data_IF_279563063223
#
_entry.id   IF_279563063223
#
_cell.length_a   1.000
_cell.length_b   1.000
_cell.length_c   1.000
_cell.angle_alpha   90.00
_cell.angle_beta   90.00
_cell.angle_gamma   90.00
#
_symmetry.space_group_name_H-M   'P 1'
#
loop_
_entity.id
_entity.type
_entity.pdbx_description
1 polymer ?
#
# COMPACT_ATOMS: atom_id res chain seq x y z
N UNK A 1 4.88 13.32 4.59
CA UNK A 1 3.76 12.18 5.00
C UNK A 1 3.52 11.89 5.66
N UNK A 2 3.77 12.09 6.80
CA UNK A 2 3.48 11.56 8.54
C UNK A 2 2.14 11.73 8.87
N UNK A 3 1.33 12.61 8.32
CA UNK A 3 0.23 12.69 8.94
C UNK A 3 -0.85 11.45 8.23
N UNK A 4 -0.68 10.74 7.25
CA UNK A 4 -1.19 9.39 6.48
C UNK A 4 -0.66 8.30 7.18
N UNK A 5 0.52 8.24 7.47
CA UNK A 5 1.16 7.34 8.01
C UNK A 5 1.00 6.90 9.13
N UNK A 6 0.89 8.10 10.46
CA UNK A 6 -0.14 7.72 11.51
C UNK A 6 -1.14 7.46 11.86
N UNK A 7 -2.06 8.60 10.76
CA UNK A 7 -3.45 8.01 10.88
C UNK A 7 -3.88 6.42 10.52
N UNK A 8 -2.59 6.09 9.37
CA UNK A 8 -2.76 4.39 9.50
C UNK A 8 -2.44 3.73 10.23
N UNK A 9 -1.00 4.34 10.93
CA UNK A 9 -0.60 3.31 12.53
C UNK A 9 -1.90 3.60 13.40
N UNK A 10 -2.50 4.23 13.62
CA UNK A 10 -3.61 4.76 14.41
C UNK A 10 -4.69 3.55 14.06
N UNK A 11 -5.30 3.37 13.03
CA UNK A 11 -6.20 2.38 12.36
C UNK A 11 -5.31 0.87 12.29
N UNK A 12 -4.47 0.62 12.40
CA UNK A 12 -3.96 -0.40 12.86
C UNK A 12 -3.92 -0.75 14.65
N UNK A 13 -3.67 0.09 15.37
CA UNK A 13 -3.30 0.13 17.04
C UNK A 13 -4.94 -0.03 17.53
N UNK A 14 -6.27 0.07 16.45
CA UNK A 14 -7.34 0.21 16.88
C UNK A 14 -8.02 -1.02 15.97
N UNK A 15 -6.98 -1.91 15.76
CA UNK A 15 -7.50 -2.99 14.87
C UNK A 15 -9.00 -2.35 13.83
N UNK A 16 -8.67 -1.40 12.95
CA UNK A 16 -9.63 -1.31 11.39
C UNK A 16 -8.29 -1.35 10.69
N UNK A 17 -8.16 -2.84 10.67
CA UNK A 17 -7.32 -3.18 9.42
C UNK A 17 -8.01 -3.10 7.91
N UNK A 18 -9.05 -2.64 7.80
CA UNK A 18 -9.58 -2.52 6.51
C UNK A 18 -8.94 -0.97 5.94
N UNK A 19 -9.47 0.09 6.78
CA UNK A 19 -9.13 1.38 6.90
C UNK A 19 -7.12 1.68 6.71
N UNK A 20 -6.74 0.76 7.58
CA UNK A 20 -5.51 0.96 7.35
C UNK A 20 -4.66 0.33 5.99
N UNK A 21 -5.47 -0.77 5.32
CA UNK A 21 -4.90 -1.41 4.15
C UNK A 21 -5.33 -0.41 3.25
N UNK A 22 -6.65 0.17 3.13
CA UNK A 22 -6.96 0.72 1.95
C UNK A 22 -5.67 2.28 1.77
N UNK A 23 -5.28 2.47 3.41
CA UNK A 23 -4.39 4.27 3.13
C UNK A 23 -3.33 3.65 2.74
N UNK A 24 -2.63 2.20 3.25
CA UNK A 24 -1.31 1.37 2.89
C UNK A 24 -1.37 1.21 1.13
N UNK A 25 -2.36 0.84 0.52
CA UNK A 25 -2.50 0.66 -0.96
C UNK A 25 -2.49 2.02 -1.95
N UNK A 26 -3.00 3.59 -1.28
CA UNK A 26 -3.26 4.35 -1.82
C UNK A 26 -1.58 5.37 -1.49
N UNK A 27 -0.52 5.30 -0.71
CA UNK A 27 0.70 5.50 -0.67
C UNK A 27 1.21 5.73 -1.72
N UNK A 28 1.77 4.90 -2.23
CA UNK A 28 2.62 4.57 -3.47
C UNK A 28 2.14 5.11 -4.52
N UNK A 29 0.72 5.28 -4.85
CA UNK A 29 0.90 6.31 -6.04
C UNK A 29 0.57 7.97 -5.58
N UNK A 30 0.13 8.28 -4.49
CA UNK A 30 0.78 9.46 -3.68
C UNK A 30 1.79 9.90 -3.64
N UNK A 31 2.92 8.93 -3.53
CA UNK A 31 4.31 9.22 -2.91
C UNK A 31 4.86 9.53 -4.91
N UNK A 32 4.23 8.33 -5.39
CA UNK A 32 4.55 8.81 -7.14
C UNK A 32 4.45 9.93 -7.60
N UNK A 33 3.27 10.10 -7.44
CA UNK A 33 2.52 11.40 -7.96
C UNK A 33 3.27 12.60 -7.91
N UNK A 34 4.11 12.72 -6.52
CA UNK A 34 5.05 13.84 -5.69
C UNK A 34 6.38 14.08 -6.15
N UNK A 35 6.98 12.67 -6.35
CA UNK A 35 8.07 12.67 -7.48
C UNK A 35 7.79 13.21 -8.89
N UNK A 36 6.69 12.82 -9.46
CA UNK A 36 6.67 12.96 -11.32
C UNK A 36 5.06 13.56 -11.32
N UNK A 37 4.65 14.83 -11.08
CA UNK A 37 3.84 15.39 -10.96
C UNK A 37 3.81 15.86 -12.75
N UNK A 38 2.63 14.85 -13.05
CA UNK A 38 2.68 14.91 -14.67
C UNK A 38 1.32 14.23 -15.30
N UNK A 39 1.18 14.00 -16.37
CA UNK A 39 0.45 12.98 -16.68
C UNK A 39 0.56 11.89 -17.24
N UNK A 40 1.58 11.50 -16.31
CA UNK A 40 2.23 10.19 -16.39
C UNK A 40 0.91 9.21 -15.82
N UNK A 41 0.89 7.88 -16.09
CA UNK A 41 -0.50 7.37 -15.46
C UNK A 41 -0.10 6.57 -14.08
N UNK A 42 -1.19 6.58 -13.56
CA UNK A 42 -1.07 6.18 -12.14
C UNK A 42 -0.41 4.85 -11.61
N UNK A 43 -0.29 3.74 -12.60
CA UNK A 43 0.70 2.56 -13.01
C UNK A 43 1.75 2.48 -12.70
N UNK A 44 2.63 3.31 -13.46
CA UNK A 44 3.81 3.86 -13.82
C UNK A 44 4.84 4.31 -12.69
N UNK A 45 3.91 5.30 -12.06
CA UNK A 45 4.45 6.14 -10.83
C UNK A 45 3.90 4.98 -9.39
N UNK A 46 3.50 4.01 -9.73
CA UNK A 46 3.15 3.21 -8.27
C UNK A 46 4.06 2.35 -8.96
N UNK A 47 4.03 1.41 -9.65
CA UNK A 47 4.96 0.46 -9.83
C UNK A 47 6.54 1.24 -9.99
N UNK A 48 6.99 2.06 -10.56
CA UNK A 48 8.09 2.87 -10.22
C UNK A 48 8.62 2.79 -8.35
N UNK A 49 7.38 3.86 -7.75
CA UNK A 49 7.71 3.87 -6.17
C UNK A 49 7.28 2.68 -5.44
N UNK A 50 6.45 1.74 -5.43
CA UNK A 50 6.37 0.76 -4.74
C UNK A 50 8.05 -0.43 -4.81
N UNK A 51 8.26 -0.37 -6.07
CA UNK A 51 9.74 -1.32 -6.65
C UNK A 51 10.97 -0.90 -5.74
N UNK A 52 11.07 0.66 -5.75
CA UNK A 52 12.02 1.33 -4.95
C UNK A 52 12.02 1.11 -3.65
N UNK A 53 10.91 1.07 -2.70
CA UNK A 53 10.89 1.78 -1.38
C UNK A 53 9.83 0.54 -0.42
N UNK A 54 9.57 -0.27 -1.30
CA UNK A 54 8.41 -1.23 -0.76
C UNK A 54 8.96 -2.65 -1.02
N UNK A 55 8.77 -2.60 -2.28
CA UNK A 55 9.24 -4.33 -3.11
C UNK A 55 10.42 -4.98 -2.43
N UNK A 56 11.39 -4.35 -1.99
CA UNK A 56 12.83 -5.24 -1.04
C UNK A 56 12.17 -5.79 0.10
N UNK A 57 11.50 -5.00 1.17
CA UNK A 57 10.57 -5.58 2.21
C UNK A 57 9.65 -6.96 2.15
N UNK A 58 9.41 -6.81 1.00
CA UNK A 58 8.53 -8.45 0.14
C UNK A 58 9.37 -9.39 -0.60
N UNK A 59 10.55 -8.87 -0.30
CA UNK A 59 11.62 -10.05 -0.91
C UNK A 59 12.68 -10.91 0.04
N UNK A 60 12.48 -12.06 0.01
CA UNK A 60 13.56 -12.72 0.51
C UNK A 60 14.34 -13.89 0.06
N UNK A 61 15.16 -14.76 -0.19
CA UNK A 61 16.41 -15.05 -0.42
C UNK A 61 16.30 -15.14 -2.03
N UNK A 62 16.00 -14.07 -2.43
CA UNK A 62 15.86 -13.61 -4.06
C UNK A 62 14.84 -14.17 -4.13
N UNK A 63 13.64 -14.23 -3.67
CA UNK A 63 12.11 -14.81 -3.93
C UNK A 63 11.34 -12.89 -3.76
N UNK A 64 10.41 -12.82 -4.48
CA UNK A 64 9.77 -11.87 -4.51
C UNK A 64 8.25 -11.99 -4.13
N UNK A 65 7.86 -11.80 -2.59
CA UNK A 65 6.74 -12.76 -2.22
C UNK A 65 5.56 -11.32 -3.19
N UNK A 66 5.13 -10.05 -2.98
CA UNK A 66 4.70 -9.26 -3.47
C UNK A 66 5.38 -8.28 -4.22
N UNK A 67 5.25 -8.41 -5.85
CA UNK A 67 5.96 -7.36 -6.11
C UNK A 67 5.25 -6.36 -6.85
N UNK A 68 5.70 -5.34 -7.37
CA UNK A 68 5.27 -3.70 -7.32
C UNK A 68 3.90 -3.99 -8.48
N UNK A 69 3.98 -4.87 -9.38
CA UNK A 69 2.96 -5.20 -10.32
C UNK A 69 2.15 -6.18 -9.61
N UNK A 70 1.54 -6.89 -8.89
CA UNK A 70 1.22 -7.41 -7.59
C UNK A 70 0.42 -6.42 -6.49
N UNK A 71 0.82 -5.52 -5.99
CA UNK A 71 0.41 -4.02 -5.02
C UNK A 71 -0.41 -3.59 -6.05
N UNK A 72 0.02 -3.15 -6.99
CA UNK A 72 -1.09 -2.09 -8.06
C UNK A 72 -2.02 -3.15 -8.61
N UNK A 73 -2.22 -4.15 -8.46
CA UNK A 73 -3.27 -4.75 -9.04
C UNK A 73 -4.01 -5.33 -7.54
N UNK A 74 -3.63 -5.46 -6.83
CA UNK A 74 -4.32 -5.14 -4.90
C UNK A 74 -4.65 -4.15 -4.88
N UNK A 75 -4.11 -3.22 -5.07
CA UNK A 75 -4.84 -1.80 -5.09
C UNK A 75 -6.31 -1.90 -5.68
N UNK A 76 -5.89 -1.85 -7.19
CA UNK A 76 -7.24 -2.05 -8.21
C UNK A 76 -8.43 -3.01 -7.63
N UNK A 77 -8.09 -3.84 -7.42
CA UNK A 77 -9.55 -5.13 -7.06
C UNK A 77 -9.86 -4.37 -5.77
N UNK A 78 -9.44 -3.83 -4.52
CA UNK A 78 -9.72 -3.43 -3.65
C UNK A 78 -10.30 -2.24 -3.60
N UNK A 79 -9.82 -1.30 -4.13
CA UNK A 79 -10.26 0.17 -4.45
C UNK A 79 -11.14 0.40 -5.46
N UNK A 80 -11.43 -0.65 -6.34
CA UNK A 80 -12.59 -0.70 -7.15
C UNK A 80 -13.47 -2.01 -7.18
N UNK A 81 -13.13 -2.72 -6.98
CA UNK A 81 -14.42 -3.76 -6.77
C UNK A 81 -14.84 -4.06 -4.98
N UNK A 82 -13.75 -3.82 -4.37
CA UNK A 82 -13.73 -4.39 -3.02
C UNK A 82 -13.73 -5.77 -2.93
N UNK A 83 -12.68 -6.48 -3.71
CA UNK A 83 -11.86 -8.19 -4.04
C UNK A 83 -10.56 -8.40 -3.78
N UNK A 84 -10.46 -9.28 -3.10
CA UNK A 84 -9.14 -9.68 -3.36
C UNK A 84 -8.65 -10.28 -4.41
N UNK A 85 -9.68 -10.50 -5.42
CA UNK A 85 -9.42 -11.03 -6.71
C UNK A 85 -8.55 -10.61 -7.44
N UNK A 86 -7.73 -10.79 -8.00
CA UNK A 86 -6.69 -10.05 -9.42
C UNK A 86 -6.83 -11.15 -10.47
N UNK A 87 -7.29 -9.76 -11.42
CA UNK A 87 -7.33 -10.29 -12.80
C UNK A 87 -6.11 -11.13 -13.75
N UNK A 88 -6.35 -12.55 -13.98
CA UNK A 88 -4.96 -13.07 -14.93
C UNK A 88 -4.63 -12.28 -15.84
N UNK A 89 -3.67 -11.82 -15.93
CA UNK A 89 -2.68 -10.93 -16.22
C UNK A 89 -1.30 -11.21 -16.38
N UNK A 90 -0.51 -12.15 -15.74
CA UNK A 90 0.61 -12.69 -16.07
C UNK A 90 0.61 -14.37 -15.22
N UNK A 91 1.07 -15.18 -15.66
CA UNK A 91 1.46 -16.61 -15.13
C UNK A 91 2.17 -16.77 -14.21
N UNK A 92 1.71 -16.29 -13.14
CA UNK A 92 2.55 -17.07 -12.13
C UNK A 92 2.00 -17.85 -11.37
N UNK A 93 2.08 -18.53 -10.37
CA UNK A 93 1.77 -20.07 -9.60
C UNK A 93 0.82 -19.70 -8.18
N UNK A 94 0.47 -18.21 -8.20
CA UNK A 94 -0.17 -17.59 -7.69
C UNK A 94 -1.65 -17.18 -7.74
N UNK A 95 -2.61 -17.78 -7.21
CA UNK A 95 -4.06 -17.22 -7.94
C UNK A 95 -4.63 -16.40 -6.90
N UNK A 96 -4.30 -16.05 -6.03
CA UNK A 96 -5.04 -14.62 -5.08
C UNK A 96 -3.56 -14.64 -3.65
N UNK A 97 -3.89 -13.47 -3.48
CA UNK A 97 -3.71 -13.04 -2.04
C UNK A 97 -5.31 -12.89 -1.29
N UNK A 98 -4.68 -13.18 0.05
CA UNK A 98 -5.50 -13.11 1.11
C UNK A 98 -4.77 -12.56 2.55
N UNK A 99 -6.00 -11.80 2.75
CA UNK A 99 -5.10 -10.72 4.00
C UNK A 99 -6.34 -11.37 5.45
N UNK A 100 -4.94 -11.93 5.99
CA UNK A 100 -5.30 -12.19 7.60
C UNK A 100 -5.76 -11.07 8.65
N UNK A 101 -6.13 -10.95 9.77
CA UNK A 101 -5.47 -10.37 10.91
C UNK A 101 -4.24 -11.31 11.69
N UNK A 102 -4.01 -10.09 12.99
CA UNK A 102 -2.83 -11.05 13.42
C UNK A 102 -2.95 -12.45 14.45
N UNK A 103 -4.00 -12.57 14.55
CA UNK A 103 -4.07 -13.92 14.54
C UNK A 103 -3.89 -15.30 13.99
N UNK A 104 -3.38 -15.02 12.80
CA UNK A 104 -3.59 -16.10 11.31
C UNK A 104 -1.89 -16.27 12.05
N UNK A 105 -1.33 -17.62 11.32
CA UNK A 105 0.14 -17.92 11.23
C UNK A 105 1.17 -16.90 10.33
N UNK A 106 1.98 -17.32 10.20
CA UNK A 106 3.27 -16.35 9.74
C UNK A 106 2.95 -15.58 8.55
N UNK A 107 3.35 -14.10 8.62
CA UNK A 107 3.22 -13.68 7.51
C UNK A 107 4.17 -13.95 5.83
N UNK A 108 3.60 -13.65 4.83
CA UNK A 108 4.67 -14.26 3.51
C UNK A 108 4.14 -15.37 3.58
N UNK A 109 3.65 -16.18 3.54
CA UNK A 109 3.26 -18.06 3.40
C UNK A 109 2.69 -17.94 2.34
N UNK A 110 3.15 -19.23 1.62
CA UNK A 110 2.98 -19.15 0.02
C UNK A 110 1.98 -20.65 0.81
N UNK A 111 0.80 -20.72 -0.01
CA UNK A 111 -0.29 -21.57 0.05
C UNK A 111 -0.23 -22.39 -1.38
N UNK A 112 -0.04 -23.82 -1.47
CA UNK A 112 -0.11 -24.08 -2.92
C UNK A 112 -0.57 -26.09 -2.87
N UNK A 113 -0.98 -26.26 -3.48
CA UNK A 113 -0.65 -27.65 -3.71
C UNK A 113 -2.11 -28.21 -2.85
N UNK A 114 -3.14 -28.04 -2.02
CA UNK A 114 -4.04 -28.17 -1.49
C UNK A 114 -5.25 -28.55 -1.99
N UNK A 115 -5.30 -29.57 -1.64
CA UNK A 115 -7.01 -30.26 -2.31
C UNK A 115 -7.83 -30.88 -1.01
N UNK A 116 -9.35 -30.34 -1.38
CA UNK A 116 -10.26 -30.95 -0.42
C UNK A 116 -10.93 -31.54 -1.53
N UNK A 117 -11.61 -32.98 -0.34
CA UNK A 117 -12.72 -33.59 -1.30
C UNK A 117 -11.80 -33.86 -2.62
N UNK A 118 -11.11 -34.01 -3.33
CA UNK A 118 -10.33 -34.46 -4.30
C UNK A 118 -10.10 -33.31 -5.33
N UNK A 119 -10.59 -31.99 -4.98
CA UNK A 119 -10.93 -30.66 -5.52
C UNK A 119 -9.95 -30.25 -5.02
N UNK A 120 -8.19 -29.22 -5.99
CA UNK A 120 -7.57 -28.68 -6.15
C UNK A 120 -8.03 -27.30 -6.12
N UNK A 121 -7.44 -26.47 -4.98
CA UNK A 121 -8.11 -25.39 -4.33
C UNK A 121 -7.04 -24.51 -4.86
N UNK A 122 -7.32 -22.92 -4.82
CA UNK A 122 -6.52 -22.43 -5.38
C UNK A 122 -5.27 -21.96 -4.66
N UNK A 123 -3.95 -21.21 -5.41
CA UNK A 123 -2.76 -20.88 -4.32
C UNK A 123 -2.80 -19.72 -3.94
N UNK A 124 -2.38 -19.56 -2.97
CA UNK A 124 -2.75 -18.31 -2.62
C UNK A 124 -1.54 -17.65 -1.20
N UNK A 125 -0.98 -16.59 -1.49
CA UNK A 125 -0.41 -15.80 -0.59
C UNK A 125 -1.14 -15.46 0.55
N UNK A 126 -0.52 -15.82 1.84
CA UNK A 126 -1.63 -15.54 3.06
C UNK A 126 -0.31 -14.26 3.29
N UNK A 127 -0.98 -12.85 3.82
CA UNK A 127 -0.77 -11.73 4.10
C UNK A 127 -1.46 -11.38 5.73
N UNK A 128 -0.54 -11.13 6.79
CA UNK A 128 -1.44 -10.09 7.54
C UNK A 128 -1.22 -8.63 6.93
N UNK A 129 -2.87 -8.26 7.63
CA UNK A 129 -3.49 -6.57 6.90
C UNK A 129 -2.40 -5.68 7.72
N UNK A 130 -2.24 -6.37 8.81
CA UNK A 130 -1.04 -5.42 9.89
C UNK A 130 -0.03 -4.93 8.79
N UNK A 131 1.05 -6.15 9.18
CA UNK A 131 2.38 -6.24 8.51
C UNK A 131 2.46 -5.72 7.46
N UNK A 132 1.59 -6.06 6.22
CA UNK A 132 1.48 -5.39 5.22
C UNK A 132 1.57 -3.94 5.07
N UNK A 133 0.42 -3.52 5.66
CA UNK A 133 0.20 -1.95 6.06
C UNK A 133 1.50 -0.98 6.24
N UNK A 134 1.97 -1.54 7.35
CA UNK A 134 2.93 -1.01 8.24
C UNK A 134 4.27 -0.82 7.33
N UNK A 135 4.74 -2.17 6.58
CA UNK A 135 5.57 -2.01 5.81
C UNK A 135 5.40 -0.98 4.97
N UNK A 136 4.46 -0.85 4.22
CA UNK A 136 4.18 0.38 3.43
C UNK A 136 3.94 1.41 4.12
N UNK A 137 4.25 1.86 5.66
CA UNK A 137 3.70 2.56 5.99
C UNK A 137 5.55 3.08 6.08
N UNK A 138 6.14 2.16 6.66
CA UNK A 138 7.80 2.18 6.78
C UNK A 138 8.55 3.19 5.61
N UNK A 139 8.70 2.28 4.67
CA UNK A 139 8.39 2.40 3.21
C UNK A 139 8.58 3.90 2.87
N UNK A 140 6.83 4.70 3.20
CA UNK A 140 6.89 5.89 2.73
C UNK A 140 7.32 7.07 3.68
N UNK A 141 7.51 6.63 4.87
CA UNK A 141 8.16 7.40 6.02
C UNK A 141 10.05 7.33 5.62
N UNK A 142 10.34 6.21 5.20
CA UNK A 142 11.62 6.74 4.57
C UNK A 142 12.11 6.98 2.93
N UNK A 143 10.48 6.61 2.51
CA UNK A 143 11.33 8.24 1.14
C UNK A 143 10.80 9.36 1.85
N UNK A 144 9.96 10.21 2.24
CA UNK A 144 9.48 11.04 3.06
C UNK A 144 11.06 11.73 3.44
N UNK A 145 11.82 10.70 4.01
CA UNK A 145 12.99 11.32 4.92
C UNK A 145 14.00 11.30 3.90
N UNK A 146 14.08 10.46 3.14
CA UNK A 146 15.20 10.71 1.97
C UNK A 146 14.94 11.78 0.95
N UNK A 147 13.33 12.46 0.99
CA UNK A 147 13.26 13.40 -0.01
C UNK A 147 13.26 14.62 0.67
N UNK A 148 13.56 14.78 1.77
CA UNK A 148 13.29 16.03 2.61
C UNK A 148 14.67 17.27 1.81
N UNK A 149 15.26 17.18 1.57
CA UNK A 149 16.54 18.18 0.33
C UNK A 149 15.91 18.19 -1.01
N UNK A 150 14.98 17.89 -1.17
CA UNK A 150 14.04 17.58 -2.99
C UNK A 150 13.43 18.85 -3.11
N UNK A 151 13.78 20.36 -3.12
CA UNK A 151 12.14 21.55 -3.57
C UNK A 151 11.31 21.28 -4.30
N UNK A 152 11.28 20.08 -5.30
CA UNK A 152 10.43 19.95 -6.26
C UNK A 152 9.21 19.22 -5.76
N UNK A 153 9.46 18.28 -4.62
CA UNK A 153 8.73 17.06 -3.98
C UNK A 153 8.45 17.63 -2.99
N UNK A 154 8.87 18.83 -2.19
CA UNK A 154 8.31 19.72 -0.92
C UNK A 154 7.50 20.52 -1.53
N UNK A 155 7.57 21.35 -2.71
CA UNK A 155 6.35 21.81 -3.36
C UNK A 155 5.30 21.23 -3.44
N UNK A 156 5.21 20.06 -4.17
CA UNK A 156 4.26 19.39 -4.31
C UNK A 156 3.36 18.98 -3.29
N UNK A 157 4.81 18.33 -2.07
CA UNK A 157 3.99 17.82 -1.16
C UNK A 157 3.24 18.75 -0.14
N UNK A 158 3.29 20.33 -0.19
CA UNK A 158 2.61 21.45 0.11
C UNK A 158 1.11 21.53 -0.07
N UNK A 159 0.76 20.65 -0.90
CA UNK A 159 -0.46 20.70 -2.04
C UNK A 159 -1.17 19.86 -1.41
N UNK A 160 -1.01 19.10 -0.42
CA UNK A 160 -1.41 17.63 -0.24
C UNK A 160 -2.65 18.18 0.54
N UNK A 161 -4.00 17.48 0.68
CA UNK A 161 -5.22 17.63 1.54
C UNK A 161 -4.55 18.08 2.89
N UNK A 162 -5.29 18.78 3.60
CA UNK A 162 -4.79 18.81 4.92
C UNK A 162 -6.11 19.09 5.60
N UNK A 163 -6.48 18.25 6.76
CA UNK A 163 -7.73 17.95 7.39
C UNK A 163 -7.72 19.09 8.59
N UNK A 164 -8.29 20.16 8.34
CA UNK A 164 -7.77 21.43 9.36
C UNK A 164 -9.28 20.97 10.34
N UNK A 165 -8.54 22.06 11.27
CA UNK A 165 -9.42 21.36 13.05
C UNK A 165 -10.08 22.87 13.55
N UNK A 166 -10.65 23.06 14.12
CA UNK A 166 -11.48 24.48 14.73
C UNK A 166 -10.63 25.25 15.08
N UNK A 167 -10.85 26.28 14.52
CA UNK A 167 -9.62 27.75 15.08
C UNK A 167 -8.80 27.61 13.31
N UNK A 168 -8.81 27.29 12.70
CA UNK A 168 -8.15 26.97 11.56
C UNK A 168 -8.48 28.58 10.56
N UNK A 169 -7.33 29.47 10.26
CA UNK A 169 -7.43 30.04 9.47
C UNK A 169 -6.44 30.17 8.48
N UNK A 170 -7.72 30.25 7.14
CA UNK A 170 -7.73 29.72 5.33
C UNK A 170 -7.81 31.19 4.87
N UNK A 171 -6.33 31.67 4.41
CA UNK A 171 -6.17 32.87 3.67
C UNK A 171 -6.78 34.13 4.57
N UNK A 172 -7.05 34.33 5.93
CA UNK A 172 -6.93 35.38 6.51
C UNK A 172 -8.71 34.84 6.92
N UNK A 173 -9.69 34.14 6.58
CA UNK A 173 -11.08 33.66 7.36
C UNK A 173 -10.72 32.97 8.59
N UNK A 174 -11.63 32.93 9.06
CA UNK A 174 -11.35 32.32 10.56
C UNK A 174 -12.56 31.02 10.73
N UNK A 175 -12.71 29.65 10.49
CA UNK A 175 -13.20 28.66 10.78
C UNK A 175 -13.60 28.24 12.14
N UNK A 176 -14.71 28.30 12.89
CA UNK A 176 -14.98 28.48 14.15
C UNK A 176 -16.09 27.08 14.32
#
# INVERSE_FOLDING_TARGET
MKRFTDAGRRSLAEGNLYAALSLALTLPDICGSLEDPGPNKSHVRYVRWFKKWAEPEFTSVGHVYVSAEDCYQIRCSLVHSGTAEIERRRRTALDRFEFFDDTCGAHLTWVEGITVNGVLQPNFLQLKARNFSDTIYDATDNWDASTKADNAIQAEKAKLLVIHSRGAALGGVHFG
#
